data_IF_381407412432
#
_entry.id   IF_381407412432
#
_cell.length_a   1.000
_cell.length_b   1.000
_cell.length_c   1.000
_cell.angle_alpha   90.00
_cell.angle_beta   90.00
_cell.angle_gamma   90.00
#
_symmetry.space_group_name_H-M   'P 1'
#
loop_
_entity.id
_entity.type
_entity.pdbx_description
1 polymer ?
#
# COMPACT_ATOMS: atom_id res chain seq x y z
N UNK A 1 11.53 -2.30 21.77
CA UNK A 1 10.27 -2.18 20.56
C UNK A 1 9.12 -3.29 21.50
N UNK A 2 7.85 -3.08 22.02
CA UNK A 2 7.11 -4.12 22.60
C UNK A 2 6.30 -5.15 21.66
N UNK A 3 6.77 -7.10 22.07
CA UNK A 3 6.12 -7.73 22.05
C UNK A 3 4.68 -7.59 21.16
N UNK A 4 3.92 -7.05 22.34
CA UNK A 4 2.02 -7.23 21.29
C UNK A 4 1.75 -6.50 20.39
N UNK A 5 2.86 -4.86 20.45
CA UNK A 5 2.74 -4.04 19.09
C UNK A 5 3.64 -5.19 17.45
N UNK A 6 4.61 -5.56 17.93
CA UNK A 6 4.91 -6.46 17.01
C UNK A 6 4.41 -7.72 16.45
N UNK A 7 3.46 -8.50 16.90
CA UNK A 7 2.70 -9.28 17.10
C UNK A 7 1.58 -8.84 15.96
N UNK A 8 0.91 -7.54 16.67
CA UNK A 8 -0.06 -7.06 16.20
C UNK A 8 0.40 -6.40 14.27
N UNK A 9 1.88 -6.03 14.15
CA UNK A 9 1.61 -5.55 12.94
C UNK A 9 1.80 -6.79 11.88
N UNK A 10 2.92 -7.81 12.17
CA UNK A 10 3.16 -8.83 11.46
C UNK A 10 2.04 -9.79 11.04
N UNK A 11 0.63 -9.88 11.78
CA UNK A 11 -0.43 -10.23 11.64
C UNK A 11 -1.50 -9.50 10.68
N UNK A 12 -1.48 -8.16 11.29
CA UNK A 12 -2.31 -6.85 10.34
C UNK A 12 -1.52 -7.20 8.66
N UNK A 13 -0.03 -7.08 8.61
CA UNK A 13 0.51 -7.01 7.19
C UNK A 13 0.31 -8.33 6.47
N UNK A 14 0.56 -9.71 7.45
CA UNK A 14 0.08 -10.95 6.96
C UNK A 14 -1.65 -10.81 6.58
N UNK A 15 -2.08 -10.64 6.68
CA UNK A 15 -3.87 -10.43 6.02
C UNK A 15 -4.14 -9.73 5.16
N UNK A 16 -3.16 -8.49 5.46
CA UNK A 16 -3.43 -7.84 3.87
C UNK A 16 -2.99 -8.02 2.48
N UNK A 17 -1.60 -8.24 2.96
CA UNK A 17 -0.64 -9.20 1.32
C UNK A 17 -1.70 -10.51 1.19
N UNK A 18 -2.29 -11.24 2.44
CA UNK A 18 -3.15 -12.14 1.69
C UNK A 18 -4.11 -11.75 0.72
N UNK A 19 -5.21 -10.65 1.29
CA UNK A 19 -6.13 -10.33 0.72
C UNK A 19 -5.74 -9.43 -0.86
N UNK A 20 -4.35 -8.69 -1.20
CA UNK A 20 -3.76 -8.43 -2.13
C UNK A 20 -3.72 -10.21 -3.19
N UNK A 21 -3.07 -10.78 -2.36
CA UNK A 21 -3.29 -12.12 -3.38
C UNK A 21 -4.47 -12.40 -3.68
N UNK A 22 -5.30 -13.17 -3.10
CA UNK A 22 -6.65 -13.39 -3.26
C UNK A 22 -7.43 -12.12 -4.39
N UNK A 23 -7.53 -11.01 -3.79
CA UNK A 23 -7.66 -9.83 -5.03
C UNK A 23 -7.09 -9.94 -6.62
N UNK A 24 -5.29 -10.21 -6.60
CA UNK A 24 -4.80 -10.24 -7.60
C UNK A 24 -5.32 -11.66 -8.49
N UNK A 25 -5.14 -12.47 -8.00
CA UNK A 25 -5.28 -13.95 -8.49
C UNK A 25 -7.18 -13.67 -9.26
N UNK A 26 -7.93 -13.01 -8.18
CA UNK A 26 -9.37 -12.78 -8.98
C UNK A 26 -9.19 -12.00 -10.54
N UNK A 27 -8.48 -10.71 -10.18
CA UNK A 27 -8.29 -9.95 -11.51
C UNK A 27 -7.88 -10.25 -12.74
N UNK A 28 -6.48 -11.38 -12.32
CA UNK A 28 -5.80 -11.85 -13.52
C UNK A 28 -6.73 -13.00 -13.96
N UNK A 29 -7.40 -13.49 -13.05
CA UNK A 29 -8.86 -14.77 -13.95
C UNK A 29 -9.82 -13.82 -14.67
N UNK A 30 -10.33 -12.50 -14.20
CA UNK A 30 -11.39 -11.57 -15.11
C UNK A 30 -10.97 -10.99 -15.99
N UNK A 31 -9.53 -9.80 -15.80
CA UNK A 31 -9.28 -9.34 -17.07
C UNK A 31 -8.09 -9.54 -17.87
N UNK A 32 -7.51 -10.27 -17.93
CA UNK A 32 -6.27 -11.28 -17.74
C UNK A 32 -4.68 -10.58 -17.36
N UNK A 33 -3.94 -11.19 -18.07
CA UNK A 33 -2.21 -10.36 -17.41
C UNK A 33 -2.14 -9.42 -18.00
N UNK A 34 -2.64 -9.27 -18.90
CA UNK A 34 -2.15 -8.52 -20.37
C UNK A 34 -2.99 -6.90 -19.96
N UNK A 35 -3.98 -6.81 -19.20
CA UNK A 35 -4.63 -5.79 -18.94
C UNK A 35 -3.83 -4.67 -18.18
N UNK A 36 -4.04 -3.69 -19.11
CA UNK A 36 -3.42 -2.07 -18.31
C UNK A 36 -3.54 -1.60 -17.21
N UNK A 37 -2.40 -1.05 -16.16
CA UNK A 37 -2.67 -0.67 -15.08
C UNK A 37 -1.92 0.45 -14.95
N UNK A 38 -2.75 1.51 -14.53
CA UNK A 38 -1.91 3.04 -14.56
C UNK A 38 -2.80 3.69 -13.26
N UNK A 39 -2.36 4.72 -12.31
CA UNK A 39 -2.75 6.00 -11.97
C UNK A 39 -2.51 6.98 -13.08
N UNK A 40 -3.85 7.53 -12.51
CA UNK A 40 -4.08 8.63 -13.18
C UNK A 40 -3.39 10.40 -13.54
N UNK A 41 -2.23 10.57 -14.56
CA UNK A 41 -1.75 11.53 -14.98
C UNK A 41 -0.55 11.30 -14.16
N UNK A 42 0.14 9.83 -14.21
CA UNK A 42 1.30 10.04 -13.34
C UNK A 42 2.81 9.61 -14.17
N UNK A 43 3.75 10.25 -14.02
CA UNK A 43 5.20 9.67 -15.00
C UNK A 43 5.98 8.85 -14.68
N UNK A 44 5.08 7.89 -12.69
CA UNK A 44 5.73 7.01 -12.41
C UNK A 44 5.64 5.96 -11.85
N UNK A 45 4.73 5.48 -12.58
CA UNK A 45 4.06 3.73 -12.79
C UNK A 45 3.22 3.83 -11.66
N UNK A 46 3.57 2.82 -10.49
CA UNK A 46 3.01 2.79 -9.43
C UNK A 46 4.23 3.41 -8.36
N UNK A 47 3.65 4.44 -8.02
CA UNK A 47 4.86 5.68 -7.11
C UNK A 47 5.57 4.46 -6.03
N UNK A 48 5.11 3.95 -5.24
CA UNK A 48 5.78 3.17 -4.14
C UNK A 48 6.22 2.29 -4.88
N UNK A 49 5.84 1.04 -5.37
CA UNK A 49 6.96 -0.23 -6.12
C UNK A 49 8.12 0.16 -6.81
N UNK A 50 7.73 1.36 -7.50
CA UNK A 50 9.04 2.27 -8.62
C UNK A 50 9.54 3.06 -7.59
N UNK A 51 9.38 3.76 -6.46
CA UNK A 51 10.07 4.52 -5.45
C UNK A 51 11.14 3.70 -4.55
N UNK A 52 10.74 2.48 -4.28
CA UNK A 52 10.90 2.03 -3.30
C UNK A 52 11.91 0.59 -3.96
N UNK A 53 11.34 -0.28 -4.98
CA UNK A 53 12.14 -1.44 -5.50
C UNK A 53 12.58 -0.86 -6.89
N UNK A 54 11.89 0.10 -7.33
CA UNK A 54 12.37 0.77 -8.95
C UNK A 54 11.64 -0.46 -10.40
N UNK A 55 10.61 -0.98 -9.47
CA UNK A 55 9.46 -1.58 -10.95
C UNK A 55 8.52 -0.83 -11.13
N UNK A 56 8.68 -1.05 -12.44
CA UNK A 56 8.30 -0.49 -13.68
C UNK A 56 7.10 -0.79 -14.24
N UNK A 57 6.01 -0.76 -13.24
CA UNK A 57 4.57 -1.69 -13.32
C UNK A 57 3.59 -0.95 -14.08
N UNK A 58 3.07 -1.85 -15.49
CA UNK A 58 2.25 -0.81 -16.38
C UNK A 58 1.30 -2.03 -16.51
N UNK A 59 1.25 -3.50 -16.23
CA UNK A 59 0.14 -4.42 -16.67
C UNK A 59 -0.37 -5.05 -15.51
N UNK A 60 -1.25 -6.10 -15.17
CA UNK A 60 -1.70 -6.27 -14.21
C UNK A 60 -0.80 -7.94 -13.70
N UNK A 61 -0.69 -8.64 -15.09
CA UNK A 61 0.71 -9.59 -14.69
C UNK A 61 1.80 -9.18 -13.72
N UNK A 62 1.69 -8.26 -14.02
CA UNK A 62 3.74 -7.84 -13.68
C UNK A 62 3.47 -7.23 -11.88
N UNK A 63 2.01 -6.89 -11.18
CA UNK A 63 1.70 -6.98 -9.99
C UNK A 63 2.63 -8.51 -9.39
N UNK A 64 2.04 -9.61 -10.06
CA UNK A 64 2.94 -10.84 -9.48
C UNK A 64 4.31 -10.64 -8.37
N UNK A 65 5.35 -10.20 -9.57
CA UNK A 65 6.91 -9.72 -8.96
C UNK A 65 6.64 -8.78 -7.46
N UNK A 66 5.86 -7.75 -7.72
CA UNK A 66 5.86 -7.33 -6.32
C UNK A 66 4.86 -7.88 -4.96
N UNK A 67 3.59 -8.35 -5.61
CA UNK A 67 3.30 -9.56 -4.47
C UNK A 67 4.61 -10.56 -3.76
N UNK A 68 5.18 -11.03 -4.77
CA UNK A 68 6.65 -12.07 -3.97
C UNK A 68 7.64 -10.93 -2.86
N UNK A 69 7.48 -10.01 -3.75
CA UNK A 69 8.12 -9.38 -3.04
C UNK A 69 7.83 -8.68 -1.50
N UNK A 70 6.36 -8.57 -1.55
CA UNK A 70 5.90 -8.69 -0.37
C UNK A 70 5.23 -9.45 0.86
N UNK A 71 5.65 -10.64 -0.02
CA UNK A 71 5.63 -11.71 0.51
C UNK A 71 7.00 -12.31 1.67
N UNK A 72 7.74 -12.15 0.68
CA UNK A 72 9.44 -12.38 1.30
C UNK A 72 10.10 -11.35 2.19
N UNK A 73 9.25 -10.41 2.66
CA UNK A 73 8.89 -9.49 3.42
C UNK A 73 8.56 -9.79 4.83
N UNK A 74 7.68 -10.53 5.00
CA UNK A 74 7.29 -11.41 5.69
C UNK A 74 7.63 -12.87 6.13
N UNK A 75 8.59 -13.11 5.39
CA UNK A 75 9.05 -14.58 5.83
C UNK A 75 10.44 -14.24 6.71
N UNK A 76 10.87 -14.57 7.93
CA UNK A 76 12.24 -14.59 8.99
C UNK A 76 12.96 -14.62 7.98
N UNK A 77 14.01 -13.60 8.30
CA UNK A 77 15.09 -13.19 7.51
C UNK A 77 16.47 -14.18 7.22
N UNK A 78 16.77 -15.07 8.07
CA UNK A 78 17.05 -16.18 8.05
C UNK A 78 16.66 -16.84 6.51
N UNK A 79 15.24 -16.98 6.43
CA UNK A 79 14.93 -17.88 5.16
C UNK A 79 14.80 -17.26 3.86
N UNK A 80 14.88 -16.26 3.88
CA UNK A 80 14.29 -14.76 2.92
C UNK A 80 15.25 -15.39 1.31
N UNK A 81 16.38 -15.54 2.04
CA UNK A 81 17.01 -16.08 0.70
C UNK A 81 17.02 -17.51 -0.19
N UNK A 82 16.26 -18.29 0.08
CA UNK A 82 16.14 -19.22 -0.62
C UNK A 82 15.06 -19.34 -1.39
N UNK A 83 14.02 -17.68 -1.50
CA UNK A 83 13.11 -17.50 -2.92
C UNK A 83 13.88 -16.63 -3.55
N UNK A 84 15.43 -16.05 -3.70
CA UNK A 84 16.12 -15.45 -4.71
C UNK A 84 15.60 -16.33 -5.91
N UNK A 85 14.86 -15.26 -7.16
CA UNK A 85 14.49 -15.47 -7.86
C UNK A 85 13.57 -16.78 -8.30
N UNK A 86 12.91 -16.83 -7.48
CA UNK A 86 11.56 -17.62 -7.19
C UNK A 86 10.10 -17.01 -6.80
N UNK A 87 9.41 -17.82 -7.07
CA UNK A 87 7.70 -17.64 -6.10
C UNK A 87 8.34 -17.50 -4.65
N UNK A 88 7.61 -16.46 -4.40
CA UNK A 88 7.44 -16.84 -2.77
C UNK A 88 6.34 -16.87 -2.44
N UNK A 89 6.52 -18.14 -1.70
CA UNK A 89 4.52 -18.23 -0.94
C UNK A 89 4.67 -17.99 0.28
N UNK A 90 3.35 -16.92 0.54
CA UNK A 90 2.91 -16.63 1.73
C UNK A 90 2.30 -17.91 2.46
N UNK A 91 3.61 -17.99 3.84
CA UNK A 91 3.31 -19.16 4.74
C UNK A 91 1.81 -18.70 5.55
N UNK A 92 1.25 -20.61 6.08
CA UNK A 92 -0.34 -20.30 6.39
C UNK A 92 -0.43 -19.33 7.87
N UNK A 93 0.51 -19.51 8.27
CA UNK A 93 0.30 -18.06 9.63
C UNK A 93 1.67 -17.38 9.65
N UNK A 94 1.26 -16.01 10.19
CA UNK A 94 2.83 -15.14 10.05
C UNK A 94 3.58 -15.53 11.05
N UNK A 95 4.86 -14.99 10.73
CA UNK A 95 5.76 -15.56 11.64
C UNK A 95 5.77 -14.10 13.03
N UNK A 96 6.31 -14.68 14.43
CA UNK A 96 5.48 -14.16 15.16
C UNK A 96 7.19 -13.95 16.18
N UNK A 97 7.23 -12.75 16.55
CA UNK A 97 7.88 -12.77 18.06
C UNK A 97 7.91 -14.01 18.66
N UNK A 98 9.19 -14.70 19.00
CA UNK A 98 9.35 -15.29 20.01
C UNK A 98 9.12 -15.34 21.43
N UNK A 99 8.03 -15.99 22.22
CA UNK A 99 7.39 -15.83 23.75
C UNK A 99 8.86 -15.98 24.42
N UNK A 100 9.81 -16.67 24.72
CA UNK A 100 11.00 -17.00 25.81
C UNK A 100 12.18 -15.88 25.32
N UNK A 101 12.14 -15.86 23.89
CA UNK A 101 13.70 -15.21 23.59
C UNK A 101 13.59 -13.61 22.97
N UNK A 102 14.11 -13.07 23.65
CA UNK A 102 14.02 -11.37 23.04
C UNK A 102 14.90 -11.03 21.91
N UNK A 103 14.06 -11.12 20.63
CA UNK A 103 15.07 -11.25 19.74
C UNK A 103 14.56 -9.84 19.29
N UNK A 104 15.51 -8.81 18.68
CA UNK A 104 15.34 -7.49 17.99
C UNK A 104 14.31 -7.83 16.97
N UNK A 105 12.90 -7.30 17.05
CA UNK A 105 12.14 -7.36 15.69
C UNK A 105 11.69 -6.16 15.24
N UNK A 106 12.35 -4.77 15.22
CA UNK A 106 12.24 -3.75 14.95
C UNK A 106 12.25 -3.83 13.07
N UNK A 107 13.34 -4.12 12.89
CA UNK A 107 13.62 -4.28 11.21
C UNK A 107 12.38 -5.17 10.74
N UNK A 108 11.95 -6.05 11.21
CA UNK A 108 11.01 -7.44 10.85
C UNK A 108 9.69 -6.53 10.78
N UNK A 109 9.24 -5.55 11.45
CA UNK A 109 8.07 -4.98 12.01
C UNK A 109 7.94 -3.91 10.90
N UNK A 110 9.24 -3.22 10.45
CA UNK A 110 9.54 -2.12 9.29
C UNK A 110 8.95 -2.75 7.95
N UNK A 111 9.77 -3.62 8.05
CA UNK A 111 9.33 -4.86 6.60
C UNK A 111 7.82 -5.44 6.40
N UNK A 112 7.67 -5.59 7.65
CA UNK A 112 6.17 -6.05 7.16
C UNK A 112 5.03 -4.60 7.08
N UNK A 113 5.62 -3.22 7.47
CA UNK A 113 5.22 -1.94 7.03
C UNK A 113 5.54 -1.58 5.45
N UNK A 114 6.68 -2.20 4.87
CA UNK A 114 6.79 -2.09 3.36
C UNK A 114 5.96 -2.98 2.88
N UNK A 115 6.06 -4.06 3.08
CA UNK A 115 4.96 -5.27 2.84
C UNK A 115 3.51 -5.03 2.97
N UNK A 116 3.10 -4.31 3.73
CA UNK A 116 1.81 -3.53 3.45
C UNK A 116 1.62 -2.53 2.91
N UNK A 117 2.64 -1.33 2.49
CA UNK A 117 2.55 -0.17 1.53
C UNK A 117 2.18 -1.26 -0.19
N UNK A 118 3.53 -2.18 -0.34
CA UNK A 118 3.35 -2.91 -1.25
C UNK A 118 1.85 -3.82 -1.61
N UNK A 119 1.53 -4.25 -0.93
CA UNK A 119 0.16 -4.76 -0.83
C UNK A 119 -0.99 -4.00 -0.99
N UNK A 120 -1.20 -3.04 -0.57
CA UNK A 120 -2.11 -1.55 -0.58
C UNK A 120 -2.13 -0.83 -2.11
N UNK A 121 -1.00 -1.10 -2.43
CA UNK A 121 -0.83 -0.13 -3.67
C UNK A 121 -1.18 -1.03 -5.00
N UNK A 122 -1.44 -2.76 -4.78
CA UNK A 122 -1.37 -3.80 -5.54
C UNK A 122 -3.36 -3.86 -5.71
N UNK A 123 -3.57 -3.88 -4.16
CA UNK A 123 -5.17 -3.88 -4.63
C UNK A 123 -5.68 -2.07 -4.94
N UNK A 124 -5.19 -1.31 -4.93
CA UNK A 124 -5.74 0.13 -5.09
C UNK A 124 -5.30 0.27 -6.95
N UNK A 125 -4.07 -0.40 -7.34
CA UNK A 125 -4.21 -0.73 -8.63
C UNK A 125 -4.99 -1.73 -9.62
N UNK A 126 -5.35 -2.05 -8.81
CA UNK A 126 -6.63 -3.53 -9.49
C UNK A 126 -7.79 -2.73 -9.74
N UNK A 127 -8.04 -1.87 -8.50
CA UNK A 127 -9.54 -0.79 -8.93
C UNK A 127 -9.35 0.35 -9.78
N UNK A 128 -8.09 0.69 -10.06
CA UNK A 128 -8.19 1.27 -11.93
C UNK A 128 -8.23 0.58 -12.77
N UNK A 129 -7.81 -0.92 -12.77
CA UNK A 129 -7.87 -2.02 -14.23
C UNK A 129 -9.34 -2.01 -14.81
N UNK A 130 -9.85 -1.55 -14.46
CA UNK A 130 -11.40 -1.30 -14.77
C UNK A 130 -12.42 -0.10 -14.55
N UNK A 131 -11.98 1.27 -15.00
CA UNK A 131 -12.60 2.17 -15.32
C UNK A 131 -14.26 2.54 -14.62
N UNK A 132 -14.83 1.53 -15.23
CA UNK A 132 -16.18 1.41 -14.96
C UNK A 132 -16.38 1.02 -13.55
N UNK A 133 -15.73 0.69 -13.12
CA UNK A 133 -15.74 0.09 -11.80
C UNK A 133 -15.01 0.88 -10.45
N UNK A 134 -13.98 1.86 -11.22
CA UNK A 134 -13.10 2.15 -10.00
C UNK A 134 -13.75 2.79 -9.21
N UNK A 135 -13.74 3.29 -7.97
CA UNK A 135 -14.91 4.05 -6.59
C UNK A 135 -14.29 5.36 -6.59
N UNK A 136 -13.16 5.91 -7.15
CA UNK A 136 -12.27 7.22 -7.29
C UNK A 136 -12.84 7.91 -8.29
N UNK A 137 -12.90 9.58 -7.51
CA UNK A 137 -12.36 10.80 -8.76
C UNK A 137 -11.40 11.11 -9.15
N UNK A 138 -10.47 10.06 -10.40
CA UNK A 138 -9.35 10.53 -11.24
C UNK A 138 -9.33 11.75 -11.53
N UNK A 139 -8.25 12.32 -11.28
CA UNK A 139 -8.06 13.79 -11.55
C UNK A 139 -8.49 14.86 -11.16
N UNK A 140 -9.32 14.18 -10.05
CA UNK A 140 -10.16 15.84 -9.57
C UNK A 140 -9.49 16.16 -8.33
N UNK A 141 -9.53 17.25 -8.17
CA UNK A 141 -8.94 17.79 -6.23
C UNK A 141 -9.36 18.00 -5.25
N UNK A 142 -11.13 17.96 -5.67
CA UNK A 142 -12.60 18.28 -4.82
C UNK A 142 -13.09 17.34 -4.63
N UNK A 143 -13.81 16.76 -3.77
CA UNK A 143 -14.80 15.56 -3.60
C UNK A 143 -16.24 16.84 -3.79
N UNK A 144 -17.01 15.62 -4.14
CA UNK A 144 -18.56 16.04 -4.56
C UNK A 144 -19.17 15.85 -3.49
N UNK A 145 -20.44 16.42 -3.36
CA UNK A 145 -21.76 15.80 -2.35
C UNK A 145 -21.84 14.21 -2.27
N UNK A 146 -22.08 13.86 -4.25
CA UNK A 146 -21.88 12.25 -4.50
C UNK A 146 -20.92 11.59 -4.14
N UNK A 147 -19.81 12.17 -4.20
CA UNK A 147 -18.44 11.15 -4.16
C UNK A 147 -17.12 12.10 -3.18
N UNK A 148 -17.09 11.18 -2.56
CA UNK A 148 -16.23 11.79 -1.36
C UNK A 148 -14.36 11.61 -1.69
N UNK A 149 -14.59 10.34 -2.49
CA UNK A 149 -13.13 9.81 -2.69
C UNK A 149 -12.21 9.90 -3.66
N UNK A 150 -11.28 10.90 -3.71
CA UNK A 150 -10.60 11.16 -4.96
C UNK A 150 -9.22 9.99 -5.27
N UNK A 151 -9.07 9.11 -4.77
CA UNK A 151 -8.03 8.16 -4.99
C UNK A 151 -6.69 8.71 -5.28
N UNK A 152 -6.24 8.20 -6.35
CA UNK A 152 -4.57 8.78 -6.20
C UNK A 152 -4.50 9.87 -6.74
N UNK A 153 -3.81 10.46 -5.86
CA UNK A 153 -3.20 12.06 -6.59
C UNK A 153 -2.41 12.05 -7.78
N UNK A 154 -3.12 12.92 -8.92
CA UNK A 154 -2.07 12.90 -10.00
C UNK A 154 -0.93 14.01 -9.88
N UNK A 155 -0.10 14.06 -10.93
CA UNK A 155 1.45 14.63 -10.66
C UNK A 155 1.42 16.21 -10.54
N UNK A 156 0.09 16.36 -11.13
CA UNK A 156 -0.30 17.92 -11.40
C UNK A 156 -0.23 19.07 -10.12
N UNK A 157 -1.26 18.01 -9.49
CA UNK A 157 -1.65 18.55 -8.22
C UNK A 157 -0.15 18.20 -7.12
N UNK A 158 0.68 17.17 -7.70
CA UNK A 158 1.81 16.72 -6.41
C UNK A 158 2.81 17.73 -6.87
N UNK A 159 2.90 18.80 -8.02
CA UNK A 159 3.76 19.59 -7.79
C UNK A 159 3.24 21.06 -7.44
N UNK A 160 2.03 21.07 -7.80
CA UNK A 160 1.60 22.58 -7.34
C UNK A 160 1.82 22.58 -6.17
N UNK A 161 1.14 21.53 -5.02
CA UNK A 161 0.77 21.67 -3.73
C UNK A 161 2.44 20.98 -3.18
N UNK A 162 3.65 20.66 -4.27
CA UNK A 162 4.91 20.81 -3.50
C UNK A 162 5.49 22.02 -3.17
N UNK A 163 5.30 22.91 -4.34
CA UNK A 163 5.83 23.91 -3.54
C UNK A 163 5.94 25.00 -2.34
N UNK A 164 4.70 24.36 -1.82
CA UNK A 164 3.93 24.88 -0.51
C UNK A 164 4.56 24.43 0.83
N UNK A 165 5.58 23.23 0.46
CA UNK A 165 6.27 22.34 1.14
C UNK A 165 7.77 23.07 1.31
N UNK A 166 8.19 23.37 -0.02
CA UNK A 166 9.41 23.77 -0.12
C UNK A 166 9.88 25.24 0.16
N UNK A 167 8.78 25.55 0.30
CA UNK A 167 8.69 27.23 0.63
C UNK A 167 7.91 27.63 2.15
N UNK A 168 7.71 26.57 2.48
CA UNK A 168 7.38 26.76 4.07
C UNK A 168 6.09 27.27 4.36
N UNK A 169 4.91 27.66 3.48
CA UNK A 169 3.53 28.48 3.24
C UNK A 169 2.97 27.36 4.22
N UNK A 170 3.15 25.82 3.83
CA UNK A 170 2.67 24.15 4.58
C UNK A 170 3.47 23.64 5.31
N UNK A 171 3.56 23.66 6.14
CA UNK A 171 4.40 23.36 7.58
C UNK A 171 4.55 21.76 7.42
N UNK A 172 3.69 20.93 6.85
CA UNK A 172 3.76 19.67 6.89
C UNK A 172 2.06 18.67 6.32
N UNK A 173 2.14 17.94 6.33
CA UNK A 173 0.58 17.26 6.13
C UNK A 173 0.10 16.18 7.01
N UNK A 174 -1.12 16.05 7.71
CA UNK A 174 -2.02 15.34 8.23
C UNK A 174 -2.75 14.13 7.25
N UNK A 175 -2.24 12.91 7.93
CA UNK A 175 -2.71 11.85 7.26
C UNK A 175 -3.83 11.07 8.22
N UNK A 176 -4.91 11.37 8.36
CA UNK A 176 -5.66 11.16 9.30
C UNK A 176 -6.46 10.45 8.92
N UNK A 177 -6.54 8.94 9.53
CA UNK A 177 -7.19 7.35 9.51
C UNK A 177 -7.60 7.24 10.20
N UNK A 178 -9.18 6.68 10.40
CA UNK A 178 -10.05 6.02 11.35
C UNK A 178 -10.70 6.96 11.82
N UNK A 179 -11.58 6.82 12.59
CA UNK A 179 -12.41 7.65 13.00
C UNK A 179 -12.90 8.72 14.36
N UNK A 180 -13.51 9.44 14.60
CA UNK A 180 -13.64 10.09 15.99
C UNK A 180 -14.77 9.73 16.40
N UNK A 181 -14.93 10.24 18.08
CA UNK A 181 -15.83 9.94 18.76
C UNK A 181 -17.17 10.35 18.50
N UNK A 182 -16.83 11.76 17.79
CA UNK A 182 -18.26 12.48 17.50
C UNK A 182 -17.66 13.33 16.30
N UNK A 183 -18.77 14.01 15.85
CA UNK A 183 -18.12 14.83 14.37
C UNK A 183 -17.75 16.03 14.84
N UNK A 184 -18.28 17.10 16.19
CA UNK A 184 -17.58 18.28 16.58
C UNK A 184 -16.27 18.25 16.89
N UNK A 185 -15.68 16.79 17.70
CA UNK A 185 -14.40 16.54 17.76
C UNK A 185 -13.78 16.63 16.19
N UNK A 186 -14.43 15.75 15.33
CA UNK A 186 -13.38 15.28 14.28
C UNK A 186 -13.41 16.89 13.27
N UNK A 187 -14.51 18.08 13.57
CA UNK A 187 -14.08 19.10 12.96
C UNK A 187 -13.18 19.92 13.71
N UNK A 188 -12.58 19.72 15.06
CA UNK A 188 -12.03 20.82 15.49
C UNK A 188 -10.97 20.11 15.47
N UNK A 189 -10.55 19.00 15.16
CA UNK A 189 -9.34 18.44 14.68
C UNK A 189 -8.87 19.21 13.30
N UNK A 190 -9.61 18.94 12.34
CA UNK A 190 -9.29 19.65 10.87
C UNK A 190 -9.18 20.70 10.82
N UNK A 191 -10.04 21.48 11.48
CA UNK A 191 -9.94 23.19 11.21
C UNK A 191 -8.72 23.90 12.77
N UNK A 192 -8.14 23.47 12.97
CA UNK A 192 -7.46 23.57 14.32
C UNK A 192 -5.95 24.07 14.24
#
# INVERSE_FOLDING_TARGET
>A
MSKKIATRCLRGAWKLVKRAQDELDAALKKYGADTPVEFPNTGYYLPISYGLAGMKITKLGELEPLLNKARALLLPPNKRWKFYGKEVPLPEEPWLPDENNHVPYLGMVLDAGIATLFADEIIEAIKYADPNTCPYLPNEEEPTEERLWLGAANDVIMRERGIEFVDGTAPGFAAVVGYCKDNETAVKIATA
#
